data_IF_566520006047
#
_entry.id   IF_566520006047
#
_cell.length_a   1.000
_cell.length_b   1.000
_cell.length_c   1.000
_cell.angle_alpha   90.00
_cell.angle_beta   90.00
_cell.angle_gamma   90.00
#
_symmetry.space_group_name_H-M   'P 1'
#
loop_
_entity.id
_entity.type
_entity.pdbx_description
1 polymer ?
#
# COMPACT_ATOMS: atom_id res chain seq x y z
N UNK A 1 23.58 -4.32 2.91
CA UNK A 1 23.63 -4.26 1.42
C UNK A 1 22.43 -3.58 0.81
N UNK A 2 23.02 -2.37 -0.08
CA UNK A 2 21.75 -1.66 -0.65
C UNK A 2 20.92 -2.36 -1.53
N UNK A 3 19.53 -2.05 -1.34
CA UNK A 3 18.66 -2.80 -2.07
C UNK A 3 18.68 -2.66 -4.11
N UNK A 4 18.53 -3.44 -4.98
CA UNK A 4 18.65 -2.92 -5.87
C UNK A 4 17.58 -3.54 -6.69
N UNK A 5 16.54 -3.08 -7.58
CA UNK A 5 15.40 -3.74 -8.49
C UNK A 5 16.16 -4.38 -9.84
N UNK A 6 15.85 -5.53 -10.02
CA UNK A 6 15.89 -6.37 -11.61
C UNK A 6 15.35 -6.52 -12.07
N UNK A 7 15.58 -7.26 -13.25
CA UNK A 7 14.72 -7.44 -14.60
C UNK A 7 13.69 -8.70 -14.02
N UNK A 8 14.35 -8.97 -13.01
CA UNK A 8 13.34 -10.33 -12.86
C UNK A 8 12.27 -9.81 -11.83
N UNK A 9 12.23 -8.83 -11.14
CA UNK A 9 10.61 -8.16 -10.35
C UNK A 9 9.57 -8.06 -11.57
N UNK A 10 10.15 -7.37 -12.40
CA UNK A 10 9.64 -6.88 -13.75
C UNK A 10 8.76 -7.39 -14.18
N UNK A 11 9.67 -9.41 -14.74
CA UNK A 11 9.23 -10.14 -15.35
C UNK A 11 8.72 -10.83 -14.30
N UNK A 12 8.59 -11.15 -12.59
CA UNK A 12 7.45 -12.07 -11.99
C UNK A 12 6.43 -10.88 -12.19
N UNK A 13 6.08 -9.57 -11.68
CA UNK A 13 5.40 -8.95 -11.65
C UNK A 13 4.36 -8.98 -13.08
N UNK A 14 4.94 -9.29 -14.18
CA UNK A 14 3.90 -9.32 -15.21
C UNK A 14 3.40 -10.60 -15.30
N UNK A 15 4.22 -11.69 -14.70
CA UNK A 15 3.51 -13.43 -14.82
C UNK A 15 2.90 -13.71 -13.58
N UNK A 16 3.19 -13.41 -12.60
CA UNK A 16 2.63 -13.79 -11.39
C UNK A 16 1.45 -12.12 -11.03
N UNK A 17 1.86 -11.48 -11.17
CA UNK A 17 0.48 -10.04 -10.81
C UNK A 17 1.11 -9.29 -9.62
N UNK A 18 2.28 -9.62 -9.14
CA UNK A 18 3.17 -9.20 -7.79
C UNK A 18 4.68 -9.60 -8.02
N UNK A 19 4.93 -9.03 -6.79
CA UNK A 19 6.77 -9.07 -6.80
C UNK A 19 7.24 -8.58 -5.97
N UNK A 20 8.63 -9.18 -5.47
CA UNK A 20 8.64 -8.97 -3.65
C UNK A 20 10.07 -8.36 -3.76
N UNK A 21 10.31 -7.42 -3.04
CA UNK A 21 11.43 -6.60 -2.70
C UNK A 21 11.70 -6.87 -1.18
N UNK A 22 12.97 -7.33 -1.41
CA UNK A 22 13.71 -7.75 -0.20
C UNK A 22 14.23 -6.69 -0.19
N UNK A 23 14.40 -6.48 1.61
CA UNK A 23 15.39 -5.28 2.21
C UNK A 23 15.49 -3.77 1.56
N UNK A 24 14.51 -3.49 0.34
CA UNK A 24 13.49 -2.09 0.46
C UNK A 24 14.16 -1.25 1.55
N UNK A 25 13.30 -1.58 2.16
CA UNK A 25 13.15 -0.74 3.31
C UNK A 25 14.47 -0.70 4.49
N UNK A 26 14.92 -0.08 4.99
CA UNK A 26 16.07 0.24 5.82
C UNK A 26 14.91 -0.08 7.14
N UNK A 27 16.07 -1.26 8.34
CA UNK A 27 15.21 -1.58 9.65
C UNK A 27 15.62 -0.77 10.76
N UNK A 28 16.63 0.66 10.50
CA UNK A 28 16.10 1.72 11.42
C UNK A 28 15.04 2.48 11.10
N UNK A 29 14.35 2.57 9.13
CA UNK A 29 13.15 3.17 8.97
C UNK A 29 11.68 2.20 9.45
N UNK A 30 11.87 1.22 9.42
CA UNK A 30 11.31 -0.43 10.17
C UNK A 30 10.60 0.17 11.59
N UNK A 31 11.78 0.38 12.32
CA UNK A 31 11.73 0.42 13.59
C UNK A 31 11.30 1.76 13.83
N UNK A 32 11.66 2.93 13.08
CA UNK A 32 10.74 3.96 12.95
C UNK A 32 9.59 4.18 13.06
N UNK A 33 8.60 3.43 12.24
CA UNK A 33 7.39 3.30 11.71
C UNK A 33 6.65 2.57 12.46
N UNK A 34 7.35 1.68 13.17
CA UNK A 34 6.62 1.01 14.41
C UNK A 34 6.38 2.13 15.75
N UNK A 35 7.72 2.44 16.18
CA UNK A 35 7.62 3.72 16.93
C UNK A 35 6.46 4.20 16.72
N UNK A 36 6.07 5.23 15.48
CA UNK A 36 5.75 6.22 15.50
C UNK A 36 4.51 5.46 15.70
N UNK A 37 3.66 4.25 14.95
CA UNK A 37 2.38 3.98 14.73
C UNK A 37 1.82 3.53 16.19
N UNK A 38 3.04 2.98 17.11
CA UNK A 38 2.52 2.53 18.80
C UNK A 38 1.14 3.44 19.36
N UNK A 39 1.50 4.55 19.40
CA UNK A 39 0.13 5.28 19.77
C UNK A 39 -1.15 4.97 19.16
N UNK A 40 -1.15 4.69 17.42
CA UNK A 40 -2.16 4.81 16.99
C UNK A 40 -3.36 3.53 17.39
N UNK A 41 -2.93 2.31 17.68
CA UNK A 41 -3.38 1.11 18.15
C UNK A 41 -4.55 1.65 18.67
N UNK A 42 -4.23 2.52 20.07
CA UNK A 42 -5.25 3.16 20.51
C UNK A 42 -6.38 4.06 20.35
N UNK A 43 -5.74 5.01 19.65
CA UNK A 43 -6.59 5.69 18.79
C UNK A 43 -7.37 5.25 17.92
N UNK A 44 -6.97 3.98 16.97
CA UNK A 44 -8.15 3.92 16.22
C UNK A 44 -8.93 2.75 16.72
N UNK A 45 -8.24 2.10 18.03
CA UNK A 45 -9.78 0.98 18.55
C UNK A 45 -10.39 2.63 19.47
N UNK A 46 -10.05 3.44 19.78
CA UNK A 46 -11.03 4.40 20.45
C UNK A 46 -12.02 5.33 19.55
N UNK A 47 -11.56 5.26 18.20
CA UNK A 47 -12.14 5.93 17.18
C UNK A 47 -13.39 5.12 16.49
N UNK A 48 -13.12 4.02 16.51
CA UNK A 48 -13.67 2.82 15.61
C UNK A 48 -14.01 1.73 16.03
N UNK A 49 -13.43 1.37 17.46
CA UNK A 49 -13.65 -0.03 17.80
C UNK A 49 -13.02 -0.96 18.03
N UNK A 50 -12.82 -1.69 19.02
CA UNK A 50 -11.52 -2.72 19.25
C UNK A 50 -11.09 -3.42 18.52
N UNK A 51 -12.14 -3.92 16.85
CA UNK A 51 -12.09 -4.51 15.96
C UNK A 51 -11.56 -4.13 15.12
N UNK A 52 -11.68 -2.67 15.35
CA UNK A 52 -11.05 -2.00 13.70
C UNK A 52 -9.63 -2.43 12.82
N UNK A 53 -9.61 -2.10 11.78
CA UNK A 53 -8.88 -2.96 10.76
C UNK A 53 -7.43 -2.12 10.36
N UNK A 54 -8.12 -0.75 10.26
CA UNK A 54 -7.44 0.39 9.88
C UNK A 54 -7.21 1.52 10.15
N UNK A 55 -6.04 2.39 10.19
CA UNK A 55 -5.65 3.57 10.54
C UNK A 55 -5.49 4.28 9.15
N UNK A 56 -6.24 5.14 8.98
CA UNK A 56 -6.53 5.32 7.18
C UNK A 56 -7.40 6.70 6.75
N UNK A 57 -6.93 7.95 6.48
CA UNK A 57 -5.59 8.07 5.96
C UNK A 57 -4.87 8.32 7.32
N UNK A 58 -3.52 7.62 7.47
CA UNK A 58 -2.48 8.29 8.47
C UNK A 58 -2.33 9.92 8.77
N UNK A 59 -2.35 10.68 7.90
CA UNK A 59 -2.03 11.91 7.94
C UNK A 59 -3.30 12.35 8.76
N UNK A 60 -4.49 11.73 8.64
CA UNK A 60 -5.45 12.61 9.85
C UNK A 60 -5.45 12.20 10.93
N UNK A 61 -4.45 11.61 11.54
CA UNK A 61 -4.29 11.38 13.07
C UNK A 61 -3.30 12.10 13.57
N UNK A 62 -3.16 12.00 14.97
CA UNK A 62 -2.41 12.56 16.14
C UNK A 62 -1.24 11.86 16.32
N UNK A 63 -0.36 11.17 15.07
CA UNK A 63 0.71 10.49 15.32
C UNK A 63 2.22 10.59 14.99
N UNK A 64 2.88 10.62 15.15
CA UNK A 64 4.23 11.16 14.12
C UNK A 64 4.28 10.92 13.04
N UNK A 65 4.39 11.55 11.84
CA UNK A 65 4.38 11.57 10.88
C UNK A 65 5.37 11.71 10.06
N UNK A 66 6.42 11.83 10.75
CA UNK A 66 8.14 11.85 9.71
C UNK A 66 8.43 10.14 9.73
N UNK A 67 8.06 9.06 9.53
CA UNK A 67 8.41 8.18 8.96
C UNK A 67 7.43 7.98 8.21
N UNK A 68 6.13 7.79 8.36
CA UNK A 68 5.44 7.65 6.94
C UNK A 68 5.87 9.09 5.70
N UNK A 69 6.75 9.91 6.03
CA UNK A 69 6.94 11.02 5.15
C UNK A 69 8.15 10.12 4.64
N UNK A 70 8.83 9.61 5.16
CA UNK A 70 9.99 8.99 4.60
C UNK A 70 10.04 8.05 4.01
N UNK A 71 9.45 6.79 4.57
CA UNK A 71 8.62 5.65 3.83
C UNK A 71 8.10 5.90 2.28
N UNK A 72 7.20 6.95 2.25
CA UNK A 72 6.77 7.15 0.53
C UNK A 72 7.91 8.28 0.12
N UNK A 73 8.91 8.40 0.87
CA UNK A 73 9.90 9.56 -0.09
C UNK A 73 10.92 8.76 -0.59
N UNK A 74 11.08 7.22 0.10
CA UNK A 74 12.21 6.43 -0.02
C UNK A 74 12.20 6.04 -1.31
N UNK A 75 13.96 6.92 -1.94
CA UNK A 75 14.16 6.64 -3.35
C UNK A 75 14.36 5.16 -4.10
N UNK A 76 14.68 4.53 -3.17
CA UNK A 76 14.49 3.11 -3.70
C UNK A 76 13.19 2.29 -3.79
N UNK A 77 12.17 2.69 -3.45
CA UNK A 77 10.71 2.42 -3.24
C UNK A 77 10.31 2.59 -4.70
N UNK A 78 10.74 4.43 -4.81
CA UNK A 78 10.31 5.24 -5.83
C UNK A 78 10.77 4.88 -7.14
N UNK A 79 12.00 4.35 -7.17
CA UNK A 79 12.50 3.44 -8.59
C UNK A 79 11.88 2.46 -8.80
N UNK A 80 11.69 1.21 -7.95
CA UNK A 80 11.45 0.24 -7.93
C UNK A 80 9.60 0.47 -8.33
N UNK A 81 8.91 1.03 -7.86
CA UNK A 81 7.57 1.40 -7.99
C UNK A 81 7.55 1.75 -9.96
N UNK A 82 8.18 2.39 -10.08
CA UNK A 82 8.56 3.20 -11.40
C UNK A 82 9.28 2.30 -12.49
N UNK A 83 10.27 1.95 -12.34
CA UNK A 83 10.46 0.40 -13.05
C UNK A 83 9.76 -0.90 -13.12
N UNK A 84 8.84 -1.11 -12.46
CA UNK A 84 7.62 -2.21 -12.54
C UNK A 84 6.57 -1.99 -13.16
N UNK A 85 6.02 -0.82 -12.58
CA UNK A 85 5.13 -0.13 -13.70
C UNK A 85 5.42 0.88 -14.53
N UNK A 86 5.24 2.19 -14.02
CA UNK A 86 5.41 3.31 -15.39
C UNK A 86 6.36 4.42 -14.58
N UNK A 87 7.07 5.72 -14.85
CA UNK A 87 7.59 6.49 -14.50
C UNK A 87 6.21 7.32 -14.16
N UNK A 88 4.90 7.64 -14.54
CA UNK A 88 3.94 8.03 -14.19
C UNK A 88 3.25 7.79 -12.60
N UNK A 89 3.56 6.61 -12.00
CA UNK A 89 3.59 5.86 -10.95
C UNK A 89 3.89 6.62 -9.72
N UNK A 90 3.57 7.26 -8.69
CA UNK A 90 4.37 7.70 -7.38
C UNK A 90 3.24 7.54 -5.96
N UNK A 91 4.05 6.92 -4.76
CA UNK A 91 3.14 7.00 -3.54
C UNK A 91 2.86 8.25 -3.23
N UNK A 92 1.55 8.21 -2.58
CA UNK A 92 0.94 9.40 -2.24
C UNK A 92 0.93 9.39 -0.45
N UNK A 93 0.35 10.28 0.14
CA UNK A 93 -0.15 10.23 1.70
C UNK A 93 -1.84 10.07 1.98
N UNK A 94 -2.14 10.31 0.06
CA UNK A 94 -3.56 10.43 -0.03
C UNK A 94 -4.59 9.32 0.81
N UNK A 95 -4.57 8.26 0.36
CA UNK A 95 -4.92 6.77 0.86
C UNK A 95 -3.37 5.50 1.62
N UNK A 96 -2.70 6.56 2.47
CA UNK A 96 -1.54 5.86 3.35
C UNK A 96 -2.51 5.16 4.63
N UNK A 97 -1.75 3.88 4.61
CA UNK A 97 -2.37 3.34 5.57
C UNK A 97 -2.40 2.43 6.58
N UNK A 98 -2.16 2.21 7.47
CA UNK A 98 -1.86 1.25 8.91
C UNK A 98 -2.66 0.25 8.74
N UNK A 99 -2.43 -1.39 8.18
CA UNK A 99 -3.66 -2.50 8.34
C UNK A 99 -3.32 -3.09 9.99
N UNK A 100 -4.09 -3.16 10.78
CA UNK A 100 -4.14 -3.44 12.16
C UNK A 100 -5.08 -4.52 12.77
N UNK A 101 -4.43 -5.50 13.03
CA UNK A 101 -5.03 -6.92 13.41
C UNK A 101 -5.97 -6.49 14.49
N UNK A 102 -7.44 -6.96 14.37
CA UNK A 102 -8.37 -7.21 15.37
C UNK A 102 -8.19 -7.33 16.79
N UNK A 103 -8.76 -6.94 17.85
CA UNK A 103 -7.90 -7.26 19.33
C UNK A 103 -8.61 -8.93 19.69
N UNK A 104 -9.92 -9.41 19.25
CA UNK A 104 -10.84 -9.78 19.68
C UNK A 104 -10.72 -11.15 18.97
N UNK A 105 -10.92 -11.20 17.59
CA UNK A 105 -11.10 -12.28 16.70
C UNK A 105 -9.97 -12.13 15.65
N UNK A 106 -9.26 -13.93 15.09
CA UNK A 106 -8.70 -14.25 13.96
C UNK A 106 -9.74 -13.28 12.54
N UNK A 107 -9.01 -11.77 11.68
CA UNK A 107 -9.44 -11.69 10.70
C UNK A 107 -9.00 -12.38 9.44
N UNK A 108 -9.90 -12.11 8.62
CA UNK A 108 -9.49 -12.63 7.09
C UNK A 108 -10.35 -11.48 6.34
N UNK A 109 -9.63 -11.25 5.14
CA UNK A 109 -10.89 -10.23 4.26
C UNK A 109 -10.80 -11.35 2.86
N UNK A 110 -12.12 -11.22 2.35
CA UNK A 110 -12.90 -12.23 1.32
C UNK A 110 -12.04 -12.01 0.00
N UNK A 111 -11.88 -12.99 -0.46
CA UNK A 111 -11.19 -12.29 -2.29
C UNK A 111 -12.17 -11.11 -2.65
N UNK A 112 -11.14 -10.71 -2.85
CA UNK A 112 -11.80 -8.99 -3.62
C UNK A 112 -10.69 -8.20 -4.63
N UNK A 113 -11.15 -7.62 -5.35
CA UNK A 113 -10.38 -6.67 -6.30
C UNK A 113 -10.36 -5.45 -5.37
N UNK A 114 -8.83 -4.77 -5.49
CA UNK A 114 -9.34 -3.39 -5.00
C UNK A 114 -9.38 -2.29 -5.33
N UNK A 115 -9.67 -2.45 -6.20
CA UNK A 115 -10.11 -1.34 -7.42
C UNK A 115 -11.51 -1.68 -8.27
N UNK A 116 -11.72 -2.83 -8.81
CA UNK A 116 -13.17 -3.34 -9.73
C UNK A 116 -13.68 -4.77 -8.60
N UNK A 117 -14.70 -3.77 -8.43
CA UNK A 117 -15.91 -4.61 -7.94
C UNK A 117 -16.91 -5.58 -8.25
N UNK A 118 -17.48 -6.36 -8.28
CA UNK A 118 -18.25 -7.12 -8.97
C UNK A 118 -19.68 -6.01 -9.63
N UNK A 119 -19.98 -5.30 -8.41
CA UNK A 119 -21.10 -4.58 -8.54
C UNK A 119 -20.46 -3.27 -9.04
N UNK A 120 -19.95 -2.83 -9.79
CA UNK A 120 -19.48 -1.66 -10.26
C UNK A 120 -20.36 -1.46 -10.83
N UNK A 121 -20.77 -0.02 -11.16
CA UNK A 121 -21.38 0.41 -12.63
C UNK A 121 -20.89 0.18 -13.91
N UNK A 122 -21.00 0.26 -14.79
CA UNK A 122 -20.35 0.33 -16.19
C UNK A 122 -19.82 1.55 -16.26
N UNK A 123 -20.29 2.13 -16.49
CA UNK A 123 -19.57 3.51 -16.40
C UNK A 123 -18.33 4.26 -15.27
N UNK A 124 -18.37 3.73 -14.34
CA UNK A 124 -17.34 3.35 -13.03
C UNK A 124 -16.60 2.47 -13.52
N UNK A 125 -16.74 1.29 -14.34
CA UNK A 125 -15.92 0.83 -14.84
C UNK A 125 -14.77 1.12 -15.81
N UNK A 126 -15.39 1.95 -16.63
CA UNK A 126 -15.02 2.95 -17.79
C UNK A 126 -13.99 3.86 -17.52
N UNK A 127 -14.34 4.70 -16.32
CA UNK A 127 -13.46 6.18 -16.31
C UNK A 127 -12.85 5.05 -14.61
N UNK A 128 -12.79 4.26 -14.15
CA UNK A 128 -11.68 3.52 -13.13
C UNK A 128 -10.14 3.04 -14.47
N UNK A 129 -10.88 2.18 -15.66
CA UNK A 129 -9.73 1.74 -16.59
C UNK A 129 -9.12 3.34 -17.01
N UNK A 130 -9.61 4.39 -17.50
CA UNK A 130 -8.99 5.58 -17.74
C UNK A 130 -7.99 5.92 -16.84
N UNK A 131 -8.25 6.09 -15.07
CA UNK A 131 -7.72 6.30 -14.28
C UNK A 131 -6.26 5.22 -14.01
N UNK A 132 -6.05 4.05 -14.23
CA UNK A 132 -4.93 3.18 -14.10
C UNK A 132 -4.27 3.27 -15.60
N UNK A 133 -3.49 3.87 -15.21
CA UNK A 133 -2.09 4.90 -15.86
C UNK A 133 -1.54 3.86 -16.49
N UNK A 134 -1.68 3.12 -16.83
CA UNK A 134 -1.04 1.50 -17.85
C UNK A 134 -2.40 0.86 -18.20
N UNK A 135 -3.35 0.09 -19.11
CA UNK A 135 -4.54 -1.23 -19.43
C UNK A 135 -2.94 -2.36 -19.39
N UNK A 136 -1.62 -2.42 -19.89
CA UNK A 136 -1.16 -3.30 -20.01
C UNK A 136 -0.35 -3.48 -18.48
N UNK A 137 -0.31 -2.96 -17.47
CA UNK A 137 -0.23 -3.89 -16.43
C UNK A 137 -1.39 -4.31 -15.60
N UNK A 138 -0.99 -5.48 -15.58
CA UNK A 138 -1.73 -6.86 -15.29
C UNK A 138 -2.82 -6.54 -14.26
N UNK A 139 -3.56 -7.43 -13.76
CA UNK A 139 -3.77 -8.01 -12.63
C UNK A 139 -5.08 -7.44 -11.67
N UNK A 140 -6.42 -6.73 -12.49
CA UNK A 140 -7.37 -6.30 -12.05
C UNK A 140 -8.24 -6.64 -13.13
N UNK A 141 -8.30 -6.09 -14.23
CA UNK A 141 -9.20 -6.81 -15.18
C UNK A 141 -9.81 -7.90 -15.81
N UNK A 142 -9.20 -8.73 -15.76
CA UNK A 142 -9.11 -10.13 -16.46
C UNK A 142 -10.19 -11.25 -15.54
#
# INVERSE_FOLDING_TARGET
MTFTCSDQHIADFHHHGYTVFRGIVPTSLVADLRRAFEPGYALARSAQGVDTQRLQPVKAWAIDQAPFRDFIGLPALRDAIQRVLSPGHAMTDVLLGVLIQPAQRAWHMAWHRDWIRPDMPEDCAAEVTARLADVRLFNQMN
#
